data_IF_354747662870
#
_entry.id   IF_354747662870
#
_cell.length_a   1.000
_cell.length_b   1.000
_cell.length_c   1.000
_cell.angle_alpha   90.00
_cell.angle_beta   90.00
_cell.angle_gamma   90.00
#
_symmetry.space_group_name_H-M   'P 1'
#
loop_
_entity.id
_entity.type
_entity.pdbx_description
1 polymer ?
#
# COMPACT_ATOMS: atom_id res chain seq x y z
N UNK A 1 -2.51 70.48 38.79
CA UNK A 1 -2.39 69.27 38.62
C UNK A 1 -1.56 68.73 37.57
N UNK A 2 -0.42 68.08 38.03
CA UNK A 2 0.55 67.88 37.13
C UNK A 2 0.17 66.20 36.80
N UNK A 3 0.22 66.36 35.16
CA UNK A 3 0.29 65.15 34.39
C UNK A 3 1.59 64.20 33.94
N UNK A 4 1.78 63.38 34.37
CA UNK A 4 3.54 62.63 34.07
C UNK A 4 2.67 61.71 33.29
N UNK A 5 3.57 61.39 31.63
CA UNK A 5 3.36 60.43 30.91
C UNK A 5 4.22 59.26 31.86
N UNK A 6 4.25 58.00 31.84
CA UNK A 6 4.88 56.97 31.95
C UNK A 6 4.60 56.20 30.89
N UNK A 7 5.43 55.73 29.72
CA UNK A 7 5.51 55.08 28.29
C UNK A 7 5.73 53.56 28.93
N UNK A 8 5.00 52.58 29.32
CA UNK A 8 5.89 51.33 29.53
C UNK A 8 6.23 50.53 28.05
N UNK A 9 6.89 50.64 27.89
CA UNK A 9 7.76 49.54 27.02
C UNK A 9 7.97 47.93 27.24
N UNK A 10 6.95 47.24 26.79
CA UNK A 10 6.23 45.76 26.50
C UNK A 10 7.53 45.04 25.86
N UNK A 11 8.55 44.29 26.60
CA UNK A 11 9.35 43.67 25.72
C UNK A 11 7.96 42.18 25.44
N UNK A 12 7.89 42.16 24.10
CA UNK A 12 7.77 41.06 23.53
C UNK A 12 8.34 40.20 23.58
N UNK A 13 8.74 38.43 24.47
CA UNK A 13 9.54 37.75 24.43
C UNK A 13 8.65 37.05 23.07
N UNK A 14 9.03 36.89 21.81
CA UNK A 14 8.75 35.88 21.21
C UNK A 14 9.43 34.32 21.27
N UNK A 15 8.78 33.07 21.36
CA UNK A 15 9.53 31.87 21.88
C UNK A 15 10.66 32.12 20.28
N UNK A 16 11.50 31.78 20.44
CA UNK A 16 12.58 31.74 19.09
C UNK A 16 11.98 29.41 19.12
N UNK A 17 11.39 29.46 18.27
CA UNK A 17 10.93 28.60 17.41
C UNK A 17 12.53 27.42 17.23
N UNK A 18 12.65 26.58 18.09
CA UNK A 18 13.28 25.76 17.50
C UNK A 18 13.21 24.75 16.04
N UNK A 19 13.14 25.26 14.64
CA UNK A 19 12.79 24.18 13.96
C UNK A 19 13.78 23.12 13.70
N UNK A 20 13.69 21.87 14.82
CA UNK A 20 14.39 20.91 14.28
C UNK A 20 14.40 20.13 12.91
N UNK A 21 15.29 20.57 11.63
CA UNK A 21 15.57 19.91 10.80
C UNK A 21 14.85 18.81 10.52
N UNK A 22 13.71 18.38 9.96
CA UNK A 22 13.52 17.40 9.01
C UNK A 22 14.39 16.92 8.11
N UNK A 23 14.51 16.03 8.81
CA UNK A 23 16.02 15.41 7.53
C UNK A 23 14.94 15.45 6.05
N UNK A 24 15.50 15.75 5.33
CA UNK A 24 14.73 15.82 4.31
C UNK A 24 14.94 14.62 3.26
N UNK A 25 14.11 13.86 3.27
CA UNK A 25 14.06 12.35 2.60
C UNK A 25 14.46 12.84 1.28
N UNK A 26 15.87 11.96 1.05
CA UNK A 26 16.15 11.85 -0.52
C UNK A 26 15.14 11.30 -1.53
N UNK A 27 14.37 11.66 -1.97
CA UNK A 27 13.91 11.25 -3.02
C UNK A 27 13.80 11.82 -4.58
N UNK A 28 13.45 10.63 -5.64
CA UNK A 28 13.57 10.89 -6.79
C UNK A 28 12.40 10.98 -7.65
N UNK A 29 11.36 11.60 -8.21
CA UNK A 29 10.32 11.30 -9.20
C UNK A 29 10.91 11.11 -10.36
N UNK A 30 11.08 9.77 -11.33
CA UNK A 30 11.61 9.87 -12.83
C UNK A 30 10.01 10.16 -13.56
N UNK A 31 9.98 11.39 -14.08
CA UNK A 31 8.63 11.70 -15.10
C UNK A 31 8.88 10.43 -16.39
N UNK A 32 7.98 9.18 -16.15
CA UNK A 32 7.35 8.30 -16.92
C UNK A 32 7.39 8.25 -18.74
N UNK A 33 7.55 9.29 -18.90
CA UNK A 33 7.64 10.21 -20.44
C UNK A 33 9.39 10.38 -20.86
N UNK A 34 10.03 10.44 -19.84
CA UNK A 34 11.62 11.31 -20.46
C UNK A 34 12.19 10.33 -20.00
N UNK A 35 13.60 10.06 -20.91
CA UNK A 35 14.05 9.75 -20.59
C UNK A 35 15.56 10.45 -19.37
N UNK A 36 15.83 9.32 -18.56
CA UNK A 36 16.93 9.95 -17.68
C UNK A 36 18.03 9.29 -17.68
N UNK A 37 19.53 9.60 -17.35
CA UNK A 37 20.65 9.19 -17.51
C UNK A 37 21.28 8.82 -16.29
N UNK A 38 21.86 8.24 -15.88
CA UNK A 38 22.64 8.34 -14.79
C UNK A 38 22.60 9.19 -13.72
N UNK A 39 21.53 9.45 -13.48
CA UNK A 39 21.22 10.58 -12.19
C UNK A 39 21.38 9.74 -11.05
N UNK A 40 21.94 10.71 -10.10
CA UNK A 40 22.54 10.23 -8.47
C UNK A 40 21.25 10.31 -7.24
N UNK A 41 21.17 9.76 -6.38
CA UNK A 41 20.62 10.58 -5.20
C UNK A 41 21.06 9.60 -4.18
N UNK A 42 21.39 10.11 -2.73
CA UNK A 42 21.98 9.79 -1.64
C UNK A 42 21.24 10.38 -0.10
N UNK A 43 21.58 9.39 0.49
CA UNK A 43 21.64 9.23 2.18
C UNK A 43 22.33 8.39 2.58
N UNK A 44 23.15 8.98 3.86
CA UNK A 44 23.92 8.85 4.59
C UNK A 44 25.23 7.97 3.49
N UNK A 45 25.38 6.49 3.79
CA UNK A 45 26.23 5.43 3.11
C UNK A 45 26.02 5.03 2.24
N UNK A 46 24.33 5.66 1.72
CA UNK A 46 23.87 4.86 0.47
C UNK A 46 23.91 5.85 -0.76
N UNK A 47 23.89 5.53 -2.22
CA UNK A 47 23.82 5.70 -3.21
C UNK A 47 23.68 5.16 -4.38
N UNK A 48 22.32 5.68 -4.43
CA UNK A 48 21.41 5.09 -5.65
C UNK A 48 21.81 5.82 -7.19
N UNK A 49 22.55 5.28 -8.45
CA UNK A 49 22.40 5.58 -9.63
C UNK A 49 21.35 4.93 -10.52
N UNK A 50 20.44 5.70 -11.18
CA UNK A 50 19.32 5.01 -12.06
C UNK A 50 19.67 5.74 -13.30
N UNK A 51 19.05 4.61 -14.27
CA UNK A 51 18.91 5.43 -16.19
C UNK A 51 17.59 5.15 -15.97
N UNK A 52 16.72 5.14 -17.01
CA UNK A 52 15.42 5.45 -16.91
C UNK A 52 15.06 5.67 -18.87
N UNK A 53 14.78 4.77 -19.76
CA UNK A 53 13.80 4.90 -21.01
C UNK A 53 13.37 4.55 -20.77
N UNK A 54 12.04 5.61 -21.49
CA UNK A 54 11.08 5.21 -22.36
C UNK A 54 10.69 4.10 -23.06
N UNK A 55 9.65 3.20 -22.98
CA UNK A 55 9.15 2.41 -23.76
C UNK A 55 8.66 2.84 -25.00
N UNK A 56 8.87 1.89 -26.53
CA UNK A 56 8.30 2.57 -27.39
C UNK A 56 7.41 1.62 -27.83
N UNK A 57 5.75 1.02 -27.04
CA UNK A 57 4.84 0.09 -27.89
C UNK A 57 4.68 0.12 -29.10
N UNK A 58 4.86 1.02 -30.11
CA UNK A 58 4.52 0.90 -31.14
C UNK A 58 6.09 -0.23 -31.95
N UNK A 59 7.00 -0.31 -31.33
CA UNK A 59 7.86 -0.91 -32.06
C UNK A 59 8.54 -2.18 -31.16
N UNK A 60 8.27 -2.63 -30.48
CA UNK A 60 8.35 -3.58 -29.30
C UNK A 60 7.26 -4.51 -29.13
N UNK A 61 7.35 -5.02 -30.38
CA UNK A 61 6.50 -6.71 -30.66
C UNK A 61 6.60 -7.52 -30.45
N UNK A 62 7.50 -7.71 -30.24
CA UNK A 62 9.01 -9.34 -30.36
C UNK A 62 8.73 -9.68 -28.51
N UNK A 63 8.12 -9.40 -27.71
CA UNK A 63 8.09 -10.03 -26.03
C UNK A 63 9.37 -9.94 -25.50
N UNK A 64 10.42 -9.62 -25.57
CA UNK A 64 11.31 -9.38 -24.97
C UNK A 64 11.51 -8.81 -24.04
N UNK A 65 12.06 -8.88 -22.88
CA UNK A 65 11.70 -7.77 -21.40
C UNK A 65 12.40 -6.85 -21.64
N UNK A 66 11.40 -6.02 -21.75
CA UNK A 66 11.82 -4.19 -21.96
C UNK A 66 11.94 -3.79 -20.65
N UNK A 67 13.11 -4.48 -19.74
CA UNK A 67 13.79 -3.73 -18.76
C UNK A 67 13.99 -2.09 -18.96
N UNK A 68 13.05 -1.19 -18.75
CA UNK A 68 13.71 0.15 -19.15
C UNK A 68 14.09 1.15 -18.31
N UNK A 69 14.24 0.52 -17.03
CA UNK A 69 14.65 0.84 -15.64
C UNK A 69 15.72 0.37 -15.61
N UNK A 70 16.96 0.92 -15.34
CA UNK A 70 18.50 -0.09 -14.86
C UNK A 70 19.03 1.31 -13.33
N UNK A 71 19.47 0.21 -12.53
CA UNK A 71 19.80 1.09 -11.12
C UNK A 71 21.38 0.32 -10.57
N UNK A 72 21.91 1.30 -9.72
CA UNK A 72 22.90 0.87 -9.56
C UNK A 72 22.84 1.19 -7.83
N UNK A 73 23.06 0.07 -6.85
CA UNK A 73 23.08 0.56 -5.40
C UNK A 73 24.80 0.47 -4.80
N UNK A 74 25.11 1.85 -4.22
CA UNK A 74 26.05 1.43 -3.82
C UNK A 74 25.90 1.58 -1.89
N UNK A 75 26.79 1.27 -1.22
CA UNK A 75 26.92 1.08 0.22
C UNK A 75 28.91 1.66 0.31
N UNK A 76 28.83 3.03 0.99
CA UNK A 76 30.53 3.58 1.38
C UNK A 76 31.14 3.54 -0.42
N UNK A 77 30.02 3.74 -1.41
CA UNK A 77 31.00 3.91 -2.32
C UNK A 77 31.24 2.44 -3.34
N UNK A 78 31.23 1.65 -2.39
CA UNK A 78 31.49 0.18 -3.26
C UNK A 78 30.05 -0.31 -3.89
N UNK A 79 29.89 -0.73 -4.87
CA UNK A 79 28.93 -1.43 -5.92
C UNK A 79 28.62 -2.80 -5.18
N UNK A 80 27.52 -2.79 -4.88
CA UNK A 80 26.66 -3.97 -4.33
C UNK A 80 25.42 -4.68 -5.34
N UNK A 81 24.25 -4.04 -5.96
CA UNK A 81 23.23 -3.75 -6.60
C UNK A 81 23.60 -3.22 -7.73
N UNK A 82 23.34 -4.28 -8.70
CA UNK A 82 23.23 -3.67 -9.87
C UNK A 82 22.25 -4.37 -11.18
N UNK A 83 21.05 -3.77 -10.95
CA UNK A 83 19.95 -4.69 -11.21
C UNK A 83 18.77 -4.02 -12.16
N UNK A 84 18.04 -4.32 -12.89
CA UNK A 84 17.04 -3.59 -13.63
C UNK A 84 15.36 -4.24 -13.19
N UNK A 85 14.83 -3.05 -13.82
CA UNK A 85 12.97 -3.10 -13.73
C UNK A 85 12.21 -2.79 -14.70
N UNK A 86 10.93 -3.03 -15.27
CA UNK A 86 10.12 -2.50 -15.93
C UNK A 86 9.27 -1.59 -15.32
N UNK A 87 9.09 -0.76 -16.21
CA UNK A 87 7.83 0.13 -15.63
C UNK A 87 7.49 1.09 -16.54
N UNK A 88 5.73 1.23 -17.03
CA UNK A 88 5.44 1.16 -18.20
C UNK A 88 4.46 2.56 -17.52
N UNK A 89 4.99 3.86 -18.22
CA UNK A 89 4.36 5.33 -18.60
C UNK A 89 4.15 6.42 -17.32
N UNK A 90 3.93 5.32 -15.93
CA UNK A 90 3.57 6.67 -14.92
C UNK A 90 5.08 6.66 -14.33
N UNK A 91 4.56 7.53 -13.18
CA UNK A 91 6.61 7.79 -13.06
C UNK A 91 7.24 6.87 -11.81
N UNK A 92 8.45 6.44 -11.92
CA UNK A 92 9.08 5.61 -11.39
C UNK A 92 9.35 6.54 -10.18
N UNK A 93 9.41 6.12 -8.88
CA UNK A 93 9.48 6.66 -7.91
C UNK A 93 10.88 6.11 -7.17
N UNK A 94 11.96 6.74 -6.70
CA UNK A 94 13.06 6.06 -5.89
C UNK A 94 13.50 7.05 -4.35
N UNK A 95 13.22 6.26 -3.79
CA UNK A 95 13.41 7.19 -2.36
C UNK A 95 14.30 6.31 -1.27
N UNK A 96 15.03 7.11 -0.49
CA UNK A 96 15.60 6.42 0.60
C UNK A 96 15.34 7.32 1.64
N UNK A 97 14.92 5.83 2.84
CA UNK A 97 14.23 6.07 3.97
C UNK A 97 14.51 5.34 4.55
N UNK A 98 14.65 5.45 6.43
CA UNK A 98 15.20 4.48 7.31
C UNK A 98 13.57 4.18 7.69
N UNK A 99 13.11 2.77 7.47
CA UNK A 99 11.87 2.76 7.34
C UNK A 99 12.24 1.57 9.32
N UNK A 100 12.46 1.02 9.33
CA UNK A 100 12.72 0.43 10.95
C UNK A 100 13.62 1.37 11.82
N UNK A 101 14.67 2.29 11.53
CA UNK A 101 14.83 3.25 12.40
C UNK A 101 16.10 2.94 13.06
N UNK A 102 16.96 1.97 12.62
CA UNK A 102 18.51 1.36 12.47
C UNK A 102 19.37 2.51 11.76
N UNK A 103 19.33 3.87 11.48
CA UNK A 103 20.48 4.89 10.92
C UNK A 103 20.54 4.55 9.45
N UNK A 104 20.30 3.32 9.19
CA UNK A 104 20.43 3.47 7.64
C UNK A 104 19.25 3.08 6.34
N UNK A 105 19.18 3.97 5.49
CA UNK A 105 18.14 4.25 4.58
C UNK A 105 17.90 2.62 3.87
N UNK A 106 16.67 2.45 3.81
CA UNK A 106 16.17 1.66 2.67
C UNK A 106 16.17 2.22 1.90
N UNK A 107 16.75 1.35 0.59
CA UNK A 107 16.26 1.92 -1.07
C UNK A 107 15.07 1.43 -1.33
N UNK A 108 13.95 2.18 -1.75
CA UNK A 108 12.59 2.08 -1.95
C UNK A 108 12.19 2.50 -3.39
N UNK A 109 12.29 1.07 -4.68
CA UNK A 109 11.69 1.66 -5.98
C UNK A 109 10.83 1.41 -6.21
N UNK A 110 9.60 2.29 -6.74
CA UNK A 110 8.53 2.03 -7.35
C UNK A 110 7.94 1.85 -8.56
N UNK A 111 7.86 0.87 -9.27
CA UNK A 111 7.26 0.82 -10.62
C UNK A 111 5.84 0.40 -10.64
N UNK A 112 5.67 0.87 -12.24
CA UNK A 112 4.62 0.44 -12.66
C UNK A 112 4.07 -0.19 -14.20
N UNK A 113 3.25 -1.45 -13.97
CA UNK A 113 3.58 -2.42 -15.15
C UNK A 113 2.12 -2.11 -16.03
N UNK A 114 1.70 -1.03 -15.87
CA UNK A 114 0.82 -0.56 -16.85
C UNK A 114 -0.54 -1.15 -16.90
N UNK A 115 -1.27 -1.97 -16.05
CA UNK A 115 -2.05 -1.95 -15.72
C UNK A 115 -3.81 -1.39 -15.07
N UNK A 116 -5.08 -1.77 -15.96
CA UNK A 116 -5.94 -0.44 -16.00
C UNK A 116 -5.85 -0.02 -14.27
N UNK A 117 -6.04 -0.90 -13.20
CA UNK A 117 -6.31 -0.75 -12.00
C UNK A 117 -5.20 -0.56 -11.37
N UNK A 118 -3.93 -0.23 -12.04
CA UNK A 118 -3.01 0.64 -11.11
C UNK A 118 -1.81 -0.14 -10.70
N UNK A 119 -1.25 -1.68 -11.37
CA UNK A 119 -0.28 -2.65 -10.99
C UNK A 119 0.96 -2.27 -10.03
N UNK A 120 1.39 -1.47 -9.31
CA UNK A 120 1.96 -0.79 -8.82
C UNK A 120 3.09 -2.23 -7.78
N UNK A 121 4.60 -1.90 -7.99
CA UNK A 121 5.35 -2.91 -7.39
C UNK A 121 6.39 -1.79 -6.50
N UNK A 122 7.08 -2.17 -5.73
CA UNK A 122 8.06 -2.14 -4.91
C UNK A 122 8.93 -3.15 -4.81
N UNK A 123 10.47 -2.18 -4.84
CA UNK A 123 11.49 -2.99 -4.74
C UNK A 123 12.57 -2.43 -3.55
N UNK A 124 12.18 -3.05 -2.74
CA UNK A 124 13.11 -2.68 -1.53
C UNK A 124 14.16 -3.27 -0.70
N UNK A 125 15.20 -2.50 -0.90
CA UNK A 125 16.67 -3.15 -0.93
C UNK A 125 17.06 -2.29 0.64
N UNK A 126 17.53 -3.23 1.77
CA UNK A 126 17.87 -3.09 3.34
C UNK A 126 18.91 -3.86 3.35
N UNK A 127 20.31 -2.70 4.21
CA UNK A 127 21.77 -3.21 4.18
C UNK A 127 21.55 -4.06 5.16
N UNK A 128 22.44 -5.16 5.29
CA UNK A 128 22.15 -6.10 6.60
C UNK A 128 23.39 -7.17 6.39
N UNK A 129 23.99 -7.32 7.43
CA UNK A 129 25.03 -8.67 7.29
C UNK A 129 26.25 -8.31 6.10
N UNK A 130 26.29 -7.02 5.80
CA UNK A 130 27.44 -6.29 4.71
C UNK A 130 27.19 -6.54 3.30
N UNK A 131 25.77 -6.94 3.41
CA UNK A 131 24.91 -7.14 1.94
C UNK A 131 23.51 -6.26 1.57
N UNK A 132 23.16 -6.15 0.63
CA UNK A 132 21.79 -5.73 0.63
C UNK A 132 21.01 -7.05 0.22
N UNK A 133 19.53 -6.89 0.84
CA UNK A 133 18.71 -8.21 0.99
C UNK A 133 17.49 -7.28 0.05
N UNK A 134 16.82 -7.94 -0.87
CA UNK A 134 15.74 -7.75 -1.96
C UNK A 134 14.65 -8.40 -1.14
N UNK A 135 13.53 -7.15 -1.19
CA UNK A 135 12.00 -7.39 -0.98
C UNK A 135 11.48 -6.98 -2.43
N UNK A 136 10.33 -7.94 -2.56
CA UNK A 136 8.97 -7.33 -3.66
C UNK A 136 7.96 -7.60 -3.03
N UNK A 137 7.06 -6.49 -3.12
CA UNK A 137 5.96 -6.50 -2.91
C UNK A 137 4.68 -7.19 -3.63
N UNK A 138 5.42 -7.79 -5.34
CA UNK A 138 4.34 -8.34 -5.58
C UNK A 138 3.68 -6.97 -6.39
N UNK A 139 2.63 -6.85 -7.67
CA UNK A 139 2.01 -6.20 -7.94
C UNK A 139 0.53 -5.64 -6.50
N UNK A 140 0.65 -4.56 -6.44
CA UNK A 140 -0.63 -3.87 -5.57
C UNK A 140 -1.14 -2.71 -6.97
N UNK A 141 -2.54 -2.97 -6.82
CA UNK A 141 -3.90 -2.70 -7.66
C UNK A 141 -3.83 -1.01 -6.26
N UNK A 142 -4.68 -0.35 -7.15
CA UNK A 142 -4.43 0.97 -6.83
C UNK A 142 -3.29 1.89 -6.78
N UNK A 143 -3.35 2.70 -5.71
CA UNK A 143 -1.92 3.43 -5.82
C UNK A 143 -0.59 2.53 -5.28
N UNK A 144 -0.83 1.68 -5.09
CA UNK A 144 0.19 0.90 -4.47
C UNK A 144 0.47 0.85 -2.90
N UNK A 145 0.16 1.72 -2.28
CA UNK A 145 0.08 1.58 -1.21
C UNK A 145 1.24 2.92 -0.69
N UNK A 146 1.37 3.37 0.88
CA UNK A 146 1.90 4.68 1.36
C UNK A 146 2.80 4.11 1.71
N UNK A 147 3.84 4.88 2.50
CA UNK A 147 4.60 4.61 3.32
C UNK A 147 4.71 6.40 4.19
N UNK A 148 4.17 5.37 5.63
CA UNK A 148 3.86 6.73 6.56
C UNK A 148 4.30 6.57 8.25
N UNK A 149 4.92 7.25 8.83
CA UNK A 149 4.60 6.77 10.31
C UNK A 149 3.34 7.35 11.10
N UNK A 150 3.03 6.22 11.37
CA UNK A 150 1.44 6.16 11.79
C UNK A 150 1.69 6.71 13.12
N UNK A 151 2.55 6.16 14.07
CA UNK A 151 2.70 6.48 15.54
C UNK A 151 3.42 7.40 16.07
N UNK A 152 4.12 8.15 15.12
CA UNK A 152 5.56 8.90 15.62
C UNK A 152 6.37 8.41 16.03
N UNK A 153 6.86 6.80 16.28
CA UNK A 153 7.71 6.25 16.93
C UNK A 153 9.32 5.91 15.76
N UNK A 154 9.31 6.66 14.82
CA UNK A 154 10.32 6.52 13.38
C UNK A 154 10.22 5.40 12.96
N UNK A 155 9.59 4.52 13.27
CA UNK A 155 9.38 3.51 12.31
C UNK A 155 8.17 3.75 11.05
N UNK A 156 8.17 3.02 10.24
CA UNK A 156 7.53 3.62 9.17
C UNK A 156 6.17 2.43 8.72
N UNK A 157 5.32 2.97 8.34
CA UNK A 157 4.19 1.47 8.34
C UNK A 157 4.01 1.51 6.97
N UNK A 158 3.80 0.69 5.77
CA UNK A 158 3.23 0.38 4.61
C UNK A 158 1.86 0.28 4.94
N UNK A 159 1.10 0.88 4.08
CA UNK A 159 -0.52 1.01 4.12
C UNK A 159 -1.37 0.73 3.07
N UNK A 160 -1.60 -0.49 3.01
CA UNK A 160 -2.04 -0.96 1.29
C UNK A 160 -3.74 -1.43 1.34
N UNK A 161 -3.71 -2.41 1.12
CA UNK A 161 -5.40 -3.34 0.65
C UNK A 161 -4.95 -4.91 0.38
N UNK A 162 -6.31 -5.42 0.99
CA UNK A 162 -6.09 -6.70 0.75
C UNK A 162 -6.71 -7.22 -0.91
N UNK A 163 -5.67 -6.76 -2.20
CA UNK A 163 -6.12 -7.02 -3.32
C UNK A 163 -6.82 -8.21 -3.90
N UNK A 164 -6.84 -9.11 -2.91
CA UNK A 164 -7.60 -10.74 -3.01
C UNK A 164 -9.34 -10.39 -3.52
N UNK A 165 -9.57 -9.25 -2.63
CA UNK A 165 -11.29 -9.15 -2.65
C UNK A 165 -11.42 -7.95 -3.77
N UNK A 166 -10.60 -7.76 -4.57
CA UNK A 166 -11.12 -7.31 -6.34
C UNK A 166 -11.25 -7.94 -6.95
N UNK A 167 -12.65 -7.83 -8.06
CA UNK A 167 -13.14 -8.76 -8.66
C UNK A 167 -13.62 -10.15 -8.17
N UNK A 168 -13.53 -10.54 -6.71
CA UNK A 168 -13.85 -11.37 -5.99
C UNK A 168 -15.62 -11.57 -5.93
N UNK A 169 -15.88 -10.54 -5.78
CA UNK A 169 -17.32 -10.80 -5.23
C UNK A 169 -18.18 -9.42 -6.31
N UNK A 170 -17.52 -8.59 -7.16
CA UNK A 170 -18.10 -7.56 -7.55
C UNK A 170 -17.26 -6.90 -8.77
N UNK A 171 -17.28 -6.38 -10.04
CA UNK A 171 -16.48 -5.55 -10.82
C UNK A 171 -15.55 -4.95 -9.51
N UNK A 172 -14.15 -4.38 -10.49
CA UNK A 172 -12.91 -3.47 -9.65
C UNK A 172 -14.12 -2.64 -8.81
N UNK A 173 -14.73 -1.87 -10.02
CA UNK A 173 -15.78 -0.37 -9.02
C UNK A 173 -16.60 -1.02 -7.65
N UNK A 174 -16.89 -2.18 -7.92
CA UNK A 174 -17.64 -2.37 -6.48
C UNK A 174 -17.27 -3.03 -5.41
N UNK A 175 -15.44 -3.40 -5.52
CA UNK A 175 -14.46 -4.05 -4.31
C UNK A 175 -14.28 -3.07 -3.93
N UNK A 176 -14.53 -3.12 -2.70
CA UNK A 176 -13.67 -2.67 -1.77
C UNK A 176 -12.99 -3.31 -0.56
N UNK A 177 -11.47 -3.51 -0.79
CA UNK A 177 -10.74 -4.34 -0.23
C UNK A 177 -10.45 -3.81 1.64
N UNK A 178 -10.43 -4.79 2.25
CA UNK A 178 -9.87 -4.35 3.98
C UNK A 178 -8.02 -3.89 3.64
N UNK A 179 -8.66 -3.29 4.51
CA UNK A 179 -6.79 -2.52 5.00
C UNK A 179 -5.38 -3.08 5.83
N UNK A 180 -4.69 -3.04 5.04
CA UNK A 180 -3.52 -4.09 5.33
C UNK A 180 -2.03 -2.93 5.87
N UNK A 181 -1.78 -2.77 7.13
CA UNK A 181 -0.76 -2.63 7.78
C UNK A 181 0.60 -2.96 7.97
N UNK A 182 1.86 -2.58 7.30
CA UNK A 182 3.03 -3.79 7.52
C UNK A 182 3.78 -2.55 8.05
N UNK A 183 4.25 -3.13 9.60
CA UNK A 183 5.68 -2.63 10.00
C UNK A 183 7.20 -2.90 9.27
N UNK A 184 7.81 -2.38 8.84
CA UNK A 184 9.32 -2.68 8.20
C UNK A 184 9.73 -2.94 9.74
N UNK A 185 10.64 -4.12 9.63
CA UNK A 185 11.51 -4.57 10.88
C UNK A 185 12.94 -5.86 10.37
N UNK A 186 14.25 -5.13 10.26
CA UNK A 186 14.79 -6.11 10.18
C UNK A 186 14.71 -6.99 8.50
N UNK A 187 14.55 -6.41 7.46
CA UNK A 187 14.19 -7.22 6.29
C UNK A 187 13.22 -7.68 5.62
N UNK A 188 12.03 -7.34 6.96
CA UNK A 188 10.76 -8.01 6.47
C UNK A 188 9.76 -7.12 6.85
N UNK A 189 8.59 -7.46 6.14
CA UNK A 189 7.20 -7.03 6.44
C UNK A 189 6.36 -7.61 7.66
N UNK A 190 6.24 -7.34 8.80
CA UNK A 190 5.33 -7.74 9.95
C UNK A 190 4.14 -7.33 9.59
N UNK A 191 3.19 -7.81 10.09
CA UNK A 191 1.66 -7.53 9.80
C UNK A 191 1.20 -6.81 11.62
N UNK A 192 0.57 -5.20 11.15
CA UNK A 192 0.36 -4.91 12.81
C UNK A 192 -0.75 -4.48 12.39
N UNK A 193 -1.52 -4.54 11.41
CA UNK A 193 -2.53 -3.98 11.03
C UNK A 193 -3.70 -4.11 12.17
N UNK A 194 -3.98 -5.01 13.06
CA UNK A 194 -4.50 -4.63 14.40
C UNK A 194 -3.93 -4.13 15.60
N UNK A 195 -2.93 -3.13 15.64
CA UNK A 195 -2.27 -2.45 16.13
C UNK A 195 -2.45 -1.34 15.56
N UNK A 196 -3.74 -0.58 14.45
CA UNK A 196 -3.97 0.79 14.08
C UNK A 196 -5.36 0.67 13.98
N UNK A 197 -6.26 0.75 15.19
CA UNK A 197 -7.95 -0.13 15.01
C UNK A 197 -8.87 1.93 14.68
N UNK A 198 -7.74 2.94 15.03
CA UNK A 198 -8.63 3.87 13.98
C UNK A 198 -8.32 4.10 12.77
N UNK A 199 -7.71 3.91 11.91
CA UNK A 199 -7.22 3.50 10.57
C UNK A 199 -8.69 2.85 9.78
N UNK A 200 -9.10 1.37 10.97
CA UNK A 200 -9.35 0.40 10.32
C UNK A 200 -10.65 0.92 10.98
N UNK A 201 -11.27 1.74 11.61
CA UNK A 201 -12.53 2.26 11.75
C UNK A 201 -12.93 3.16 10.67
N UNK A 202 -11.89 4.02 10.50
CA UNK A 202 -12.17 5.22 9.02
C UNK A 202 -12.40 4.73 7.96
N UNK A 203 -11.26 3.44 7.74
CA UNK A 203 -11.78 2.56 6.69
C UNK A 203 -13.14 1.83 6.72
N UNK A 204 -12.99 1.37 7.50
CA UNK A 204 -15.21 0.75 7.72
C UNK A 204 -15.97 1.84 7.88
N UNK A 205 -16.09 3.25 8.32
CA UNK A 205 -16.78 4.40 7.90
C UNK A 205 -16.97 4.20 6.32
N UNK A 206 -15.95 4.61 5.63
CA UNK A 206 -16.26 4.71 4.23
C UNK A 206 -16.61 3.13 3.43
N UNK A 207 -15.96 2.32 3.74
CA UNK A 207 -16.83 1.04 3.31
C UNK A 207 -18.53 0.93 3.46
N UNK A 208 -19.37 1.80 4.99
CA UNK A 208 -20.36 2.18 4.80
C UNK A 208 -21.01 3.05 4.08
N UNK A 209 -20.42 4.12 4.09
CA UNK A 209 -21.14 4.93 2.53
C UNK A 209 -20.75 4.20 2.11
N UNK A 210 -19.98 3.90 0.84
CA UNK A 210 -19.96 3.19 -0.19
C UNK A 210 -21.47 1.78 -0.22
N UNK A 211 -21.27 1.17 0.69
CA UNK A 211 -22.92 0.37 0.73
C UNK A 211 -24.01 1.32 0.80
N UNK A 212 -24.09 1.89 1.04
CA UNK A 212 -25.70 3.04 1.13
C UNK A 212 -25.41 3.80 -0.10
N UNK A 213 -24.43 4.08 -1.00
CA UNK A 213 -24.21 4.54 -2.60
C UNK A 213 -25.01 3.00 -2.96
N UNK A 214 -23.98 2.40 -3.23
CA UNK A 214 -24.35 0.63 -3.82
C UNK A 214 -25.60 0.09 -3.39
N UNK A 215 -26.37 0.56 -2.13
CA UNK A 215 -27.63 -0.17 -1.83
C UNK A 215 -28.85 0.90 -2.59
N UNK A 216 -28.28 1.91 -2.69
CA UNK A 216 -29.42 3.30 -3.28
C UNK A 216 -29.33 2.94 -4.74
N UNK A 217 -28.53 2.92 -5.73
CA UNK A 217 -28.20 2.70 -6.77
C UNK A 217 -28.64 1.22 -7.55
N UNK A 218 -28.82 0.17 -6.56
CA UNK A 218 -29.02 -1.27 -6.53
C UNK A 218 -27.69 -1.61 -7.37
N UNK A 219 -26.56 -1.18 -7.25
CA UNK A 219 -24.94 -1.73 -7.72
C UNK A 219 -24.42 -2.88 -6.91
N UNK A 220 -23.48 -3.37 -7.48
CA UNK A 220 -22.60 -4.23 -6.54
C UNK A 220 -22.03 -4.46 -5.39
N UNK A 221 -23.30 -4.38 -4.28
CA UNK A 221 -22.94 -4.42 -2.89
C UNK A 221 -22.19 -5.60 -2.28
N UNK A 222 -22.46 -7.12 -2.85
CA UNK A 222 -21.89 -8.04 -2.21
C UNK A 222 -20.16 -7.36 -2.34
N UNK A 223 -19.05 -6.62 -3.05
CA UNK A 223 -18.37 -6.50 -3.70
C UNK A 223 -17.60 -5.83 -1.95
N UNK A 224 -18.69 -4.80 -1.98
CA UNK A 224 -18.49 -3.74 -0.64
C UNK A 224 -18.81 -4.91 0.88
N UNK A 225 -19.73 -5.47 0.71
CA UNK A 225 -19.94 -6.40 1.78
C UNK A 225 -18.90 -7.41 2.22
N UNK A 226 -18.60 -8.04 1.38
CA UNK A 226 -17.26 -9.08 1.40
C UNK A 226 -16.00 -8.30 2.20
N UNK A 227 -15.66 -6.95 1.64
CA UNK A 227 -14.38 -6.05 2.66
C UNK A 227 -14.74 -5.56 4.26
N UNK A 228 -16.16 -5.44 4.04
CA UNK A 228 -16.69 -4.61 5.08
C UNK A 228 -16.34 -5.85 6.22
N UNK A 229 -17.03 -6.80 6.14
CA UNK A 229 -17.06 -8.10 6.92
C UNK A 229 -15.64 -8.85 7.09
N UNK A 230 -14.33 -8.63 6.15
CA UNK A 230 -12.64 -8.69 6.71
C UNK A 230 -12.36 -7.49 7.67
N UNK A 231 -12.41 -6.21 7.05
CA UNK A 231 -12.41 -5.35 7.95
C UNK A 231 -13.15 -5.17 9.72
N UNK A 232 -14.18 -5.83 9.71
CA UNK A 232 -14.54 -6.07 11.04
C UNK A 232 -14.07 -6.97 11.83
N UNK A 233 -13.52 -8.63 10.91
CA UNK A 233 -12.84 -9.23 11.82
C UNK A 233 -11.49 -8.87 12.36
N UNK A 234 -10.59 -7.87 11.23
CA UNK A 234 -9.56 -6.80 11.63
C UNK A 234 -9.43 -6.44 13.05
N UNK A 235 -10.93 -5.92 12.99
CA UNK A 235 -11.67 -4.92 14.44
C UNK A 235 -12.18 -5.76 15.74
N UNK A 236 -11.83 -6.99 15.14
CA UNK A 236 -12.58 -8.07 16.29
C UNK A 236 -14.09 -8.28 16.72
N UNK A 237 -14.20 -7.88 15.44
CA UNK A 237 -16.25 -7.55 15.10
C UNK A 237 -16.65 -8.55 14.39
N UNK A 238 -16.57 -9.78 14.07
CA UNK A 238 -16.57 -10.50 13.00
C UNK A 238 -18.37 -10.57 13.26
N UNK A 239 -18.48 -11.31 14.29
CA UNK A 239 -20.67 -11.29 14.61
C UNK A 239 -21.49 -10.75 13.90
N UNK A 240 -20.89 -8.79 14.33
CA UNK A 240 -21.38 -8.16 13.90
C UNK A 240 -21.56 -7.64 12.10
N UNK A 241 -20.63 -7.82 12.09
CA UNK A 241 -19.73 -7.27 10.54
C UNK A 241 -20.81 -8.95 9.68
N UNK A 242 -20.98 -9.72 9.90
CA UNK A 242 -21.50 -11.03 9.42
C UNK A 242 -23.31 -10.60 9.54
N UNK A 243 -23.77 -10.48 10.72
CA UNK A 243 -24.88 -10.13 10.75
C UNK A 243 -25.34 -8.93 9.87
N UNK A 244 -24.44 -8.08 9.86
CA UNK A 244 -24.70 -6.58 8.91
C UNK A 244 -25.08 -7.39 7.58
N UNK A 245 -24.00 -8.23 7.30
CA UNK A 245 -23.79 -8.77 5.57
C UNK A 245 -25.04 -9.58 5.24
N UNK A 246 -25.58 -10.18 6.53
CA UNK A 246 -26.33 -11.38 6.18
C UNK A 246 -28.01 -11.04 5.93
N UNK A 247 -27.83 -9.54 6.38
CA UNK A 247 -29.10 -8.11 6.43
C UNK A 247 -29.40 -7.88 5.06
N UNK A 248 -28.36 -7.49 4.23
CA UNK A 248 -28.23 -6.59 3.71
C UNK A 248 -27.69 -7.27 1.90
N UNK A 249 -26.79 -8.54 1.87
CA UNK A 249 -25.95 -8.86 0.93
C UNK A 249 -27.16 -9.03 -0.61
N UNK A 250 -26.87 -8.26 -1.51
CA UNK A 250 -27.58 -9.20 -2.87
C UNK A 250 -27.83 -10.91 -3.23
N UNK A 251 -28.61 -11.27 -2.79
CA UNK A 251 -29.21 -12.38 -3.11
C UNK A 251 -29.40 -13.31 -4.70
N UNK A 252 -29.90 -12.15 -5.74
CA UNK A 252 -29.61 -12.46 -7.01
C UNK A 252 -28.30 -12.48 -7.63
N UNK A 253 -27.33 -11.89 -7.06
CA UNK A 253 -26.21 -11.62 -7.83
C UNK A 253 -25.15 -13.11 -7.59
N UNK A 254 -24.96 -13.79 -8.83
CA UNK A 254 -24.11 -15.15 -8.88
C UNK A 254 -22.48 -14.38 -9.21
N UNK A 255 -22.47 -13.48 -9.06
CA UNK A 255 -20.52 -13.44 -8.83
C UNK A 255 -19.46 -13.74 -8.15
N UNK A 256 -18.80 -13.91 -7.88
CA UNK A 256 -17.98 -15.11 -7.16
C UNK A 256 -18.56 -16.31 -6.29
N UNK A 257 -19.24 -17.01 -7.00
CA UNK A 257 -19.72 -18.48 -6.81
C UNK A 257 -19.20 -19.53 -7.32
N UNK A 258 -18.61 -19.15 -7.84
CA UNK A 258 -17.88 -20.75 -9.14
C UNK A 258 -16.57 -20.69 -8.07
N UNK A 259 -16.74 -22.34 -8.06
CA UNK A 259 -15.56 -23.11 -7.52
C UNK A 259 -14.47 -23.57 -8.68
N UNK A 260 -13.58 -23.17 -8.70
CA UNK A 260 -11.99 -23.21 -9.24
C UNK A 260 -11.63 -24.75 -8.93
N UNK A 261 -10.84 -25.36 -10.39
CA UNK A 261 -9.75 -26.13 -9.98
C UNK A 261 -9.14 -26.29 -11.04
N UNK A 262 -8.07 -25.36 -10.92
CA UNK A 262 -7.36 -24.88 -12.21
C UNK A 262 -7.69 -23.99 -12.56
N UNK A 263 -8.09 -24.02 -14.28
CA UNK A 263 -8.88 -22.80 -14.98
C UNK A 263 -10.21 -23.47 -15.12
N UNK A 264 -10.72 -24.42 -14.53
CA UNK A 264 -12.50 -25.16 -14.74
C UNK A 264 -13.09 -24.86 -13.74
N UNK A 265 -14.00 -24.28 -14.04
CA UNK A 265 -15.23 -24.69 -12.89
C UNK A 265 -15.74 -25.83 -12.50
N UNK A 266 -15.55 -26.11 -11.29
CA UNK A 266 -15.97 -27.44 -10.88
C UNK A 266 -17.23 -27.56 -9.96
N UNK A 267 -18.00 -26.41 -9.89
CA UNK A 267 -19.34 -26.28 -8.89
C UNK A 267 -19.43 -24.83 -8.54
N UNK A 268 -20.53 -24.65 -7.68
CA UNK A 268 -20.84 -23.27 -7.61
C UNK A 268 -21.35 -23.56 -6.08
N UNK A 269 -21.13 -22.51 -5.62
CA UNK A 269 -21.11 -22.09 -4.04
C UNK A 269 -23.11 -21.51 -4.06
N UNK A 270 -23.55 -22.17 -3.13
CA UNK A 270 -25.34 -22.15 -3.26
C UNK A 270 -25.46 -21.11 -2.88
N UNK A 271 -24.86 -19.52 -2.26
CA UNK A 271 -25.15 -18.59 -1.67
C UNK A 271 -23.73 -17.68 -1.45
N UNK A 272 -23.82 -16.30 -1.81
CA UNK A 272 -22.66 -15.44 -1.39
C UNK A 272 -21.88 -15.67 -0.20
N UNK A 273 -22.98 -15.88 1.04
CA UNK A 273 -22.42 -15.82 2.45
C UNK A 273 -21.42 -17.60 2.45
N UNK A 274 -21.89 -18.32 1.97
CA UNK A 274 -21.21 -19.79 1.78
C UNK A 274 -19.82 -19.44 1.06
N UNK A 275 -19.89 -18.86 -0.40
CA UNK A 275 -18.47 -18.29 -0.74
C UNK A 275 -17.87 -17.54 0.20
N UNK A 276 -18.47 -16.20 0.38
CA UNK A 276 -17.66 -15.28 1.39
C UNK A 276 -16.86 -16.10 2.46
N UNK A 277 -17.80 -17.04 3.44
CA UNK A 277 -16.92 -17.71 4.49
C UNK A 277 -15.71 -18.20 4.25
N UNK A 278 -15.97 -19.38 3.08
CA UNK A 278 -14.64 -19.79 2.69
C UNK A 278 -13.60 -18.68 1.81
N UNK A 279 -13.81 -17.99 1.32
CA UNK A 279 -12.82 -16.90 0.97
C UNK A 279 -12.10 -16.72 2.00
N UNK A 280 -12.81 -15.76 3.07
CA UNK A 280 -12.38 -15.67 4.27
C UNK A 280 -11.45 -16.36 4.92
N UNK A 281 -11.57 -17.42 5.19
CA UNK A 281 -11.01 -18.79 5.86
C UNK A 281 -9.37 -19.12 4.82
N UNK A 282 -10.08 -18.85 3.31
CA UNK A 282 -8.28 -19.52 2.39
C UNK A 282 -7.81 -17.99 2.90
N UNK A 283 -7.96 -16.72 2.65
CA UNK A 283 -7.53 -15.78 3.20
C UNK A 283 -6.66 -15.35 4.36
N UNK A 284 -7.46 -16.32 5.48
CA UNK A 284 -6.63 -16.52 6.56
C UNK A 284 -7.45 -15.54 7.91
N UNK A 285 -8.91 -14.55 7.19
CA UNK A 285 -9.50 -14.18 8.12
C UNK A 285 -10.00 -14.88 9.16
N UNK A 286 -10.52 -16.19 8.50
CA UNK A 286 -11.23 -17.04 10.04
C UNK A 286 -10.11 -18.17 9.91
N UNK A 287 -10.58 -19.24 10.51
CA UNK A 287 -9.35 -20.05 11.10
C UNK A 287 -10.64 -21.18 10.19
N UNK A 288 -10.06 -22.47 10.10
CA UNK A 288 -10.46 -23.56 9.32
C UNK A 288 -11.96 -23.87 9.84
N UNK A 289 -12.50 -24.02 10.91
CA UNK A 289 -13.61 -24.28 11.64
C UNK A 289 -14.58 -22.95 11.32
N UNK A 290 -14.09 -21.92 10.95
CA UNK A 290 -14.49 -20.76 10.31
C UNK A 290 -15.08 -19.71 11.79
N UNK A 291 -13.78 -19.53 12.83
CA UNK A 291 -13.72 -18.44 13.68
C UNK A 291 -12.81 -17.58 13.54
N UNK A 292 -12.76 -16.39 14.23
CA UNK A 292 -12.47 -15.10 13.56
C UNK A 292 -10.68 -15.05 14.04
N UNK A 293 -9.53 -15.41 13.35
CA UNK A 293 -8.34 -15.28 14.12
C UNK A 293 -8.02 -14.46 14.88
N UNK A 294 -8.19 -13.93 16.05
CA UNK A 294 -7.24 -13.18 16.77
C UNK A 294 -5.91 -12.57 16.51
#
# INVERSE_FOLDING_TARGET
>A
MKIKNIIQILFAFSPLLIILPVFAKASLEIDGDKPLKDKEIKSGFIKVRVSYQPNNLAQDTNGDSIENLSYKIYYKDVLYVNDKAYNMFAPVGIDLQDLDNNGTDEVIIRTFSGGAHCCTSYYIYTWQNNKFNKIDTGFIDGEGGVFEDLNNDKKIEFITSDNSFLYQFSSYAGSYPPTLIYQFDDGKFIDVTRNHPKLLIERLQDMYQAYLTAKKEDYERNGVLSGYVAQKILLGEYESGWKFMLSNYDRSSDWGLDIYKGENIVGKHPDFPTALKVFLIERGYLDKNGNPKK
#
